data_IF_919472184912
#
_entry.id   IF_919472184912
#
_cell.length_a   1.000
_cell.length_b   1.000
_cell.length_c   1.000
_cell.angle_alpha   90.00
_cell.angle_beta   90.00
_cell.angle_gamma   90.00
#
_symmetry.space_group_name_H-M   'P 1'
#
loop_
_entity.id
_entity.type
_entity.pdbx_description
1 polymer ?
#
# COMPACT_ATOMS: atom_id res chain seq x y z
N UNK A 1 -0.86 1.11 6.68
CA UNK A 1 -1.67 1.56 7.35
C UNK A 1 -2.04 2.91 7.54
N UNK A 2 -0.34 3.58 7.83
CA UNK A 2 -0.08 5.27 7.87
C UNK A 2 -1.48 5.90 7.79
N UNK A 3 -2.22 5.78 6.39
CA UNK A 3 -3.04 7.13 5.78
C UNK A 3 -4.17 7.16 7.56
N UNK A 4 -4.59 5.83 7.81
CA UNK A 4 -5.58 6.16 9.18
C UNK A 4 -5.02 6.59 10.62
N UNK A 5 -3.82 6.00 10.43
CA UNK A 5 -3.22 6.12 11.40
C UNK A 5 -3.18 8.47 11.50
N UNK A 6 -2.82 8.64 10.41
CA UNK A 6 -2.41 9.47 10.66
C UNK A 6 -4.08 10.67 10.13
N UNK A 7 -4.67 10.05 9.73
CA UNK A 7 -6.15 10.64 9.51
C UNK A 7 -6.87 10.74 11.26
N UNK A 8 -6.55 9.80 11.97
CA UNK A 8 -7.03 9.94 13.15
C UNK A 8 -6.82 10.79 13.95
N UNK A 9 -5.16 10.88 13.96
CA UNK A 9 -4.60 12.02 14.72
C UNK A 9 -5.39 12.96 14.45
N UNK A 10 -5.37 12.98 13.21
CA UNK A 10 -5.81 14.67 12.59
C UNK A 10 -7.48 15.25 13.00
N UNK A 11 -8.02 14.13 12.67
CA UNK A 11 -9.39 14.26 12.96
C UNK A 11 -9.74 14.76 14.98
N UNK A 12 -8.53 14.07 15.66
CA UNK A 12 -8.80 14.15 16.55
C UNK A 12 -8.49 15.61 16.94
N UNK A 13 -7.77 16.23 16.30
CA UNK A 13 -7.25 17.60 16.29
C UNK A 13 -7.99 18.72 16.11
N UNK A 14 -8.94 17.96 15.24
CA UNK A 14 -9.84 18.81 14.84
C UNK A 14 -11.45 18.78 15.83
N UNK A 15 -11.40 18.56 16.79
CA UNK A 15 -12.38 17.73 17.34
C UNK A 15 -13.11 16.79 17.15
N UNK A 16 -13.01 16.00 16.28
CA UNK A 16 -13.56 14.23 16.43
C UNK A 16 -13.32 13.54 17.53
N UNK A 17 -14.33 12.48 18.28
CA UNK A 17 -13.83 11.40 18.52
C UNK A 17 -13.87 10.00 18.13
N UNK A 18 -12.51 9.72 17.43
CA UNK A 18 -12.35 8.33 16.58
C UNK A 18 -12.07 7.51 17.07
N UNK A 19 -13.18 6.24 17.45
CA UNK A 19 -13.07 4.62 17.84
C UNK A 19 -12.23 4.16 16.67
N UNK A 20 -11.38 3.28 17.01
CA UNK A 20 -10.59 2.50 15.98
C UNK A 20 -10.83 1.22 16.35
N UNK A 21 -11.48 0.03 15.38
CA UNK A 21 -11.31 -1.16 15.39
C UNK A 21 -10.47 -1.78 14.60
N UNK A 22 -9.31 -2.79 14.87
CA UNK A 22 -8.04 -3.13 14.27
C UNK A 22 -8.22 -4.80 15.18
N UNK A 23 -7.21 -5.05 14.56
CA UNK A 23 -6.66 -6.60 14.92
C UNK A 23 -5.80 -6.71 15.67
N UNK A 24 -5.80 -7.56 16.91
CA UNK A 24 -4.35 -7.34 17.71
C UNK A 24 -3.40 -8.16 16.79
N UNK A 25 -2.16 -7.40 16.92
CA UNK A 25 -0.97 -7.46 15.85
C UNK A 25 -0.12 -9.11 16.14
N UNK A 26 -0.71 -9.59 17.85
CA UNK A 26 -0.12 -10.50 18.21
C UNK A 26 -0.71 -12.13 17.81
N UNK A 27 -2.52 -11.40 17.33
CA UNK A 27 -3.14 -12.57 16.23
C UNK A 27 -3.14 -12.09 14.83
N UNK A 28 -2.48 -11.46 14.30
CA UNK A 28 -2.23 -11.54 12.82
C UNK A 28 -1.11 -11.47 12.62
N UNK A 29 -0.94 -12.24 11.24
CA UNK A 29 0.31 -12.64 10.73
C UNK A 29 0.83 -11.29 9.54
N UNK A 30 1.11 -10.66 10.17
CA UNK A 30 1.75 -9.53 9.93
C UNK A 30 3.50 -9.89 9.63
N UNK A 31 4.07 -9.38 8.43
CA UNK A 31 5.73 -9.73 8.38
C UNK A 31 6.76 -8.45 8.75
N UNK A 32 5.74 -7.43 9.00
CA UNK A 32 6.55 -6.32 9.28
C UNK A 32 5.53 -5.28 10.34
N UNK A 33 6.13 -5.34 11.82
CA UNK A 33 5.43 -4.00 12.66
C UNK A 33 6.10 -2.79 13.07
N UNK A 34 5.24 -1.74 12.80
CA UNK A 34 6.21 -0.34 13.23
C UNK A 34 5.31 0.47 14.32
N UNK A 35 6.00 0.01 15.32
CA UNK A 35 6.05 0.61 16.84
C UNK A 35 5.53 1.87 17.55
N UNK A 36 6.03 2.44 16.16
CA UNK A 36 6.59 4.13 15.96
C UNK A 36 5.35 4.69 15.86
N UNK A 37 4.68 4.04 14.68
CA UNK A 37 3.25 4.55 14.30
C UNK A 37 2.21 4.41 15.27
N UNK A 38 2.57 3.95 16.42
CA UNK A 38 1.25 3.41 17.78
C UNK A 38 1.42 4.95 18.38
N UNK A 39 2.87 5.87 18.56
CA UNK A 39 3.20 6.66 19.31
C UNK A 39 1.98 7.87 18.79
N UNK A 40 1.87 7.98 17.51
CA UNK A 40 1.23 8.68 16.61
C UNK A 40 -0.57 9.20 16.80
N UNK A 41 -1.02 7.71 17.60
CA UNK A 41 -2.65 7.89 17.81
C UNK A 41 -2.34 7.38 18.97
N UNK A 42 -1.71 8.09 19.96
CA UNK A 42 -1.66 8.59 21.52
C UNK A 42 -3.19 9.25 21.78
N UNK A 43 -3.96 8.98 22.86
CA UNK A 43 -5.35 9.36 23.01
C UNK A 43 -6.71 9.03 21.99
N UNK A 44 -6.03 8.29 20.78
CA UNK A 44 -7.35 7.63 19.92
C UNK A 44 -7.93 5.91 20.65
N UNK A 45 -9.19 6.17 20.96
CA UNK A 45 -9.92 4.88 20.99
C UNK A 45 -9.36 3.48 20.14
N UNK A 46 -8.29 3.14 20.68
CA UNK A 46 -7.93 1.59 20.10
C UNK A 46 -8.51 0.48 20.39
N UNK A 47 -9.14 -0.17 19.73
CA UNK A 47 -9.94 -1.81 20.66
C UNK A 47 -9.27 -2.46 19.57
N UNK A 48 -8.87 -3.23 19.91
CA UNK A 48 -7.75 -4.17 19.25
C UNK A 48 -8.93 -5.55 19.17
N UNK A 49 -8.87 -6.65 18.23
CA UNK A 49 -9.66 -7.89 18.42
C UNK A 49 -9.06 -8.99 17.59
N UNK A 50 -9.46 -10.17 18.33
CA UNK A 50 -9.09 -11.76 17.90
C UNK A 50 -9.08 -11.49 16.24
N UNK A 51 -8.53 -12.50 15.60
CA UNK A 51 -8.64 -12.86 14.26
C UNK A 51 -9.11 -13.96 14.09
N UNK A 52 -9.51 -15.06 13.05
CA UNK A 52 -9.59 -16.21 12.68
C UNK A 52 -8.66 -16.22 11.35
N UNK A 53 -7.32 -17.24 11.15
CA UNK A 53 -6.54 -16.47 9.99
C UNK A 53 -6.08 -17.73 9.73
N UNK A 54 -6.78 -18.48 8.37
CA UNK A 54 -6.63 -19.97 8.18
C UNK A 54 -5.48 -19.98 7.17
N UNK A 55 -4.86 -18.96 6.85
CA UNK A 55 -3.58 -18.73 6.14
C UNK A 55 -2.25 -18.85 7.24
N UNK A 56 -2.72 -18.73 8.70
CA UNK A 56 -1.38 -19.34 9.39
C UNK A 56 -1.53 -20.75 9.36
N UNK A 57 -2.56 -21.70 9.15
CA UNK A 57 -2.39 -22.86 9.43
C UNK A 57 -1.79 -23.36 7.63
N UNK A 58 -2.01 -22.85 6.70
CA UNK A 58 -1.76 -22.96 5.51
C UNK A 58 -0.31 -22.69 5.22
N UNK A 59 0.80 -21.24 5.80
CA UNK A 59 1.59 -20.88 5.49
C UNK A 59 2.49 -22.19 6.32
N UNK A 60 1.98 -22.58 7.37
CA UNK A 60 2.74 -24.24 8.50
C UNK A 60 3.07 -24.83 7.57
N UNK A 61 1.71 -25.28 6.83
CA UNK A 61 2.21 -26.53 5.47
C UNK A 61 2.85 -26.63 4.56
N UNK A 62 3.09 -25.28 3.86
CA UNK A 62 4.18 -24.96 2.60
C UNK A 62 5.37 -24.49 2.79
N UNK A 63 5.85 -23.23 3.85
CA UNK A 63 6.58 -22.44 4.42
C UNK A 63 7.88 -23.30 5.78
N UNK A 64 6.86 -24.24 6.36
CA UNK A 64 7.51 -24.58 7.71
C UNK A 64 7.27 -23.34 9.13
N UNK A 65 7.05 -22.54 8.55
CA UNK A 65 7.15 -20.85 9.67
C UNK A 65 5.83 -20.53 9.40
N UNK A 66 5.45 -20.20 11.05
CA UNK A 66 4.41 -19.48 11.04
C UNK A 66 4.23 -18.12 11.14
N UNK A 67 4.91 -17.75 10.43
CA UNK A 67 5.28 -15.95 10.81
C UNK A 67 5.41 -15.56 9.34
N UNK A 68 5.77 -16.85 8.41
CA UNK A 68 6.11 -16.12 6.80
C UNK A 68 4.99 -15.57 6.52
N UNK A 69 3.88 -13.72 6.68
CA UNK A 69 3.28 -13.51 6.00
C UNK A 69 3.44 -13.50 4.65
N UNK A 70 2.71 -13.78 3.82
CA UNK A 70 3.03 -13.41 2.42
C UNK A 70 2.26 -12.20 2.16
N UNK A 71 2.83 -11.22 1.61
CA UNK A 71 3.04 -10.07 1.04
C UNK A 71 1.72 -10.06 0.51
N UNK A 72 1.28 -9.07 0.21
CA UNK A 72 0.15 -8.39 -0.42
C UNK A 72 0.82 -8.34 -1.91
N UNK A 73 0.33 -8.77 -3.28
CA UNK A 73 0.93 -8.11 -4.21
C UNK A 73 2.78 -9.46 -4.65
N UNK A 74 2.59 -10.38 -3.68
CA UNK A 74 3.38 -11.43 -4.01
C UNK A 74 2.56 -12.74 -4.17
N UNK A 75 3.23 -13.91 -5.18
CA UNK A 75 2.84 -15.04 -5.18
C UNK A 75 3.76 -15.94 -5.90
N UNK A 76 4.41 -16.55 -5.10
CA UNK A 76 5.40 -17.10 -5.51
C UNK A 76 5.14 -17.96 -6.66
N UNK A 77 6.31 -17.54 -7.67
CA UNK A 77 6.59 -17.94 -9.44
C UNK A 77 6.52 -19.49 -9.35
N UNK A 78 7.28 -20.14 -8.53
CA UNK A 78 7.69 -21.44 -9.28
C UNK A 78 7.17 -22.70 -8.19
N UNK A 79 6.73 -23.93 -8.60
CA UNK A 79 6.63 -24.98 -8.89
C UNK A 79 5.07 -25.29 -8.69
N UNK A 80 4.28 -25.81 -8.91
CA UNK A 80 2.82 -26.43 -8.95
C UNK A 80 2.09 -26.69 -7.32
N UNK A 81 2.79 -26.74 -6.31
CA UNK A 81 2.36 -26.21 -5.02
C UNK A 81 2.03 -24.79 -4.70
N UNK A 82 2.80 -23.72 -5.32
CA UNK A 82 2.93 -22.74 -5.22
C UNK A 82 1.20 -22.24 -6.06
N UNK A 83 1.24 -22.68 -7.59
CA UNK A 83 -0.18 -22.34 -7.96
C UNK A 83 -1.39 -23.25 -7.54
N UNK A 84 -1.23 -24.34 -7.08
CA UNK A 84 -2.29 -24.79 -5.88
C UNK A 84 -2.88 -24.11 -5.11
N UNK A 85 -1.53 -23.43 -4.16
CA UNK A 85 -1.51 -22.44 -3.11
C UNK A 85 -2.89 -21.23 -4.10
N UNK A 86 -2.33 -20.64 -4.46
CA UNK A 86 -2.76 -19.20 -5.49
C UNK A 86 -4.21 -19.75 -5.29
N UNK A 87 -4.85 -21.00 -6.07
CA UNK A 87 -5.99 -21.09 -6.42
C UNK A 87 -6.25 -21.31 -5.40
N UNK A 88 -5.95 -22.02 -4.12
CA UNK A 88 -6.94 -22.06 -3.11
C UNK A 88 -7.05 -20.64 -2.66
N UNK A 89 -6.33 -20.03 -2.47
CA UNK A 89 -6.30 -18.53 -2.21
C UNK A 89 -7.63 -17.78 -2.97
N UNK A 90 -7.66 -18.33 -3.77
CA UNK A 90 -8.03 -17.01 -4.83
C UNK A 90 -9.51 -17.73 -5.13
N UNK A 91 -10.31 -18.89 -4.67
CA UNK A 91 -11.41 -19.45 -4.78
C UNK A 91 -12.04 -19.40 -3.12
N UNK A 92 -11.36 -20.12 -2.10
CA UNK A 92 -12.16 -20.31 -0.76
C UNK A 92 -11.68 -18.76 -0.25
N UNK A 93 -11.05 -17.83 -0.17
CA UNK A 93 -10.82 -16.80 0.39
C UNK A 93 -11.74 -15.61 -0.18
N UNK A 94 -12.36 -15.64 -0.49
CA UNK A 94 -13.40 -14.84 -0.96
C UNK A 94 -13.89 -13.98 0.31
N UNK A 95 -13.76 -12.35 0.00
CA UNK A 95 -12.48 -11.15 -0.65
C UNK A 95 -11.59 -11.34 -0.98
N UNK A 96 -11.13 -11.77 1.13
CA UNK A 96 -9.61 -12.30 0.69
C UNK A 96 -9.41 -13.02 1.91
N UNK A 97 -8.58 -13.22 2.47
CA UNK A 97 -8.01 -14.26 3.82
C UNK A 97 -8.07 -13.23 4.74
N UNK A 98 -8.34 -12.38 5.35
CA UNK A 98 -8.30 -11.70 6.30
C UNK A 98 -9.72 -11.87 6.63
N UNK A 99 -10.79 -12.12 6.04
CA UNK A 99 -12.33 -12.11 6.55
C UNK A 99 -12.97 -12.82 7.46
N UNK A 100 -11.75 -13.69 8.08
CA UNK A 100 -11.88 -14.61 9.70
C UNK A 100 -12.01 -13.43 10.67
N UNK A 101 -11.48 -12.19 10.44
CA UNK A 101 -11.65 -10.78 11.40
C UNK A 101 -12.91 -10.32 11.61
N UNK A 102 -13.68 -10.47 10.26
CA UNK A 102 -15.22 -9.88 10.33
C UNK A 102 -16.27 -10.19 11.35
N UNK A 103 -15.86 -11.05 11.72
CA UNK A 103 -16.53 -11.35 13.33
C UNK A 103 -16.34 -11.01 14.54
N UNK A 104 -15.03 -10.82 14.63
CA UNK A 104 -14.83 -10.03 15.84
C UNK A 104 -14.95 -8.83 15.86
N UNK A 105 -14.86 -8.06 14.61
CA UNK A 105 -14.64 -6.55 13.75
C UNK A 105 -16.35 -6.45 14.06
N UNK A 106 -17.11 -6.77 14.23
CA UNK A 106 -18.76 -6.94 13.77
C UNK A 106 -19.24 -6.67 15.05
N UNK A 107 -18.87 -7.55 15.99
CA UNK A 107 -18.77 -7.68 17.92
C UNK A 107 -18.64 -6.34 18.20
N UNK A 108 -16.94 -6.55 17.88
CA UNK A 108 -16.48 -4.90 18.66
C UNK A 108 -17.21 -3.63 18.23
N UNK A 109 -17.56 -3.64 17.18
CA UNK A 109 -17.98 -1.96 16.61
C UNK A 109 -19.62 -2.42 17.19
N UNK A 110 -20.20 -3.10 17.49
CA UNK A 110 -21.43 -3.44 17.66
C UNK A 110 -21.81 -2.91 19.15
N UNK A 111 -20.51 -2.99 19.98
CA UNK A 111 -20.53 -2.78 21.49
C UNK A 111 -20.23 -1.27 21.50
N UNK A 112 -18.98 -0.52 20.68
CA UNK A 112 -18.97 0.52 20.49
C UNK A 112 -19.84 1.41 19.90
N UNK A 113 -20.36 0.77 19.08
CA UNK A 113 -21.56 1.58 17.93
C UNK A 113 -22.85 2.06 19.51
N UNK A 114 -22.99 1.32 20.29
CA UNK A 114 -24.14 0.84 21.13
C UNK A 114 -23.52 1.67 22.53
N UNK A 115 -22.53 1.69 23.07
CA UNK A 115 -21.93 2.44 24.25
C UNK A 115 -21.88 4.08 23.99
N UNK A 116 -21.65 4.38 22.92
CA UNK A 116 -21.17 5.50 22.63
C UNK A 116 -21.83 6.59 21.64
N UNK A 117 -23.08 5.53 20.76
CA UNK A 117 -23.94 6.72 20.20
C UNK A 117 -23.54 7.21 18.76
N UNK A 118 -22.56 6.04 18.20
CA UNK A 118 -21.72 6.03 16.88
C UNK A 118 -22.55 6.35 15.85
N UNK A 119 -22.84 7.40 15.36
CA UNK A 119 -23.69 7.10 13.88
C UNK A 119 -22.92 7.43 12.58
N UNK A 120 -21.63 7.17 12.91
CA UNK A 120 -20.80 7.62 11.35
C UNK A 120 -19.68 6.07 11.42
N UNK A 121 -19.68 5.21 10.26
CA UNK A 121 -18.46 4.61 10.21
C UNK A 121 -17.83 4.67 9.00
N UNK A 122 -16.24 4.51 9.35
CA UNK A 122 -15.55 4.63 7.99
C UNK A 122 -15.04 2.78 7.76
N UNK A 123 -14.85 2.23 6.92
CA UNK A 123 -14.60 1.34 6.45
C UNK A 123 -13.42 1.32 5.77
N UNK A 124 -12.05 1.09 5.89
CA UNK A 124 -10.84 0.80 5.11
C UNK A 124 -10.29 0.01 4.37
N UNK A 125 -10.39 -0.42 2.70
CA UNK A 125 -9.54 -1.79 2.44
C UNK A 125 -8.57 -1.30 1.39
N UNK A 126 -7.90 -2.49 1.22
CA UNK A 126 -7.51 -3.87 1.67
C UNK A 126 -6.88 -3.65 2.84
N UNK A 127 -7.37 -5.23 3.52
CA UNK A 127 -8.61 -5.92 2.99
C UNK A 127 -9.84 -5.47 3.15
N UNK A 128 -10.49 -5.75 1.84
CA UNK A 128 -11.39 -5.59 1.34
C UNK A 128 -12.80 -6.32 1.61
N UNK A 129 -12.72 -7.35 2.46
CA UNK A 129 -12.86 -7.79 3.82
C UNK A 129 -14.17 -7.08 4.84
N UNK A 130 -12.99 -6.14 4.89
CA UNK A 130 -13.33 -4.98 5.80
C UNK A 130 -14.59 -4.38 5.52
N UNK A 131 -14.87 -3.92 4.40
CA UNK A 131 -16.37 -3.48 4.24
C UNK A 131 -17.51 -4.18 3.94
N UNK A 132 -17.43 -5.63 4.36
CA UNK A 132 -18.98 -6.27 4.79
C UNK A 132 -18.96 -6.27 5.86
N UNK A 133 -18.06 -5.53 7.31
CA UNK A 133 -18.18 -5.10 8.17
C UNK A 133 -19.06 -3.72 7.83
N UNK A 134 -18.70 -2.85 7.86
CA UNK A 134 -19.32 -1.48 7.35
C UNK A 134 -21.27 -1.92 6.78
N UNK A 135 -21.08 -2.56 5.78
CA UNK A 135 -22.07 -3.24 5.15
C UNK A 135 -22.56 -3.86 6.39
N UNK A 136 -22.90 -4.93 6.63
CA UNK A 136 -23.55 -5.44 8.09
C UNK A 136 -24.05 -4.01 8.84
N UNK A 137 -23.54 -3.33 9.47
CA UNK A 137 -23.07 -2.18 10.69
C UNK A 137 -24.41 -1.58 10.03
N UNK A 138 -24.61 -0.54 8.73
CA UNK A 138 -25.37 0.14 7.73
C UNK A 138 -26.66 -0.62 7.80
N UNK A 139 -26.62 -1.74 7.72
CA UNK A 139 -28.22 -2.67 7.54
C UNK A 139 -28.44 -2.93 8.77
N UNK A 140 -28.07 -3.41 9.66
CA UNK A 140 -28.25 -3.73 11.17
C UNK A 140 -28.87 -2.23 12.17
N UNK A 141 -28.21 -1.13 12.05
CA UNK A 141 -28.27 -0.05 12.74
C UNK A 141 -28.82 1.26 12.50
N UNK A 142 -28.95 0.91 10.70
CA UNK A 142 -29.06 2.44 9.98
C UNK A 142 -28.13 3.74 9.99
N UNK A 143 -26.49 2.85 10.23
CA UNK A 143 -25.33 4.37 10.58
C UNK A 143 -25.16 4.60 8.73
N UNK A 144 -24.94 5.80 9.25
CA UNK A 144 -24.17 6.45 8.19
C UNK A 144 -22.89 5.47 7.65
N UNK A 145 -22.40 5.15 6.81
CA UNK A 145 -21.51 4.39 6.38
C UNK A 145 -20.58 4.51 5.26
N UNK A 146 -19.58 4.92 4.98
CA UNK A 146 -18.42 5.25 4.24
C UNK A 146 -17.35 4.09 3.81
N UNK A 147 -16.96 3.71 2.70
CA UNK A 147 -16.08 2.78 2.43
C UNK A 147 -14.63 3.06 1.96
N UNK A 148 -13.56 3.44 2.19
CA UNK A 148 -12.69 4.22 1.65
C UNK A 148 -11.78 2.74 0.87
N UNK A 149 -11.79 3.34 -0.41
CA UNK A 149 -11.14 2.21 -1.48
C UNK A 149 -9.52 2.66 -1.47
N UNK A 150 -8.47 2.29 -1.01
CA UNK A 150 -7.36 2.83 -1.13
C UNK A 150 -6.95 2.08 -2.93
N UNK A 151 -7.40 0.48 -2.71
CA UNK A 151 -6.38 0.36 -3.97
C UNK A 151 -8.09 -0.33 -4.91
N UNK A 152 -8.00 -1.04 -6.36
CA UNK A 152 -8.80 -1.42 -7.03
C UNK A 152 -9.20 -2.71 -6.49
N UNK A 153 -10.44 -3.34 -6.12
CA UNK A 153 -10.96 -4.77 -5.85
C UNK A 153 -10.42 -5.83 -6.25
N UNK A 154 -11.96 -5.98 -7.31
CA UNK A 154 -11.70 -7.19 -8.63
C UNK A 154 -10.55 -7.03 -9.45
N UNK A 155 -10.33 -5.87 -9.87
CA UNK A 155 -9.77 -5.34 -10.90
C UNK A 155 -8.19 -5.12 -10.61
N UNK A 156 -7.80 -5.49 -9.38
CA UNK A 156 -6.39 -5.26 -9.08
C UNK A 156 -5.50 -6.49 -9.77
N UNK A 157 -4.20 -5.69 -10.43
CA UNK A 157 -3.63 -6.71 -10.70
C UNK A 157 -3.26 -8.03 -10.61
N UNK A 158 -2.70 -7.69 -9.34
CA UNK A 158 -2.14 -9.46 -8.80
C UNK A 158 -3.47 -10.42 -8.40
N UNK A 159 -4.73 -10.20 -9.02
CA UNK A 159 -5.99 -11.60 -8.94
C UNK A 159 -5.88 -12.24 -10.21
N UNK A 160 -5.43 -11.64 -11.21
CA UNK A 160 -4.89 -12.39 -11.76
C UNK A 160 -4.10 -13.60 -11.93
N UNK A 161 -3.32 -13.52 -11.17
CA UNK A 161 -2.21 -14.65 -10.18
C UNK A 161 -3.26 -15.78 -9.50
N UNK A 162 -3.96 -15.22 -8.90
CA UNK A 162 -4.83 -16.25 -7.95
C UNK A 162 -5.60 -17.68 -8.62
N UNK A 163 -5.58 -17.71 -9.80
CA UNK A 163 -6.56 -18.97 -10.77
C UNK A 163 -7.94 -19.19 -10.47
N UNK A 164 -8.31 -17.73 -10.09
CA UNK A 164 -9.98 -17.79 -9.41
C UNK A 164 -10.84 -18.47 -10.69
N UNK A 165 -11.57 -19.37 -10.45
CA UNK A 165 -12.83 -19.77 -11.28
C UNK A 165 -13.38 -18.67 -11.45
N UNK A 166 -14.29 -19.14 -12.20
CA UNK A 166 -15.99 -18.13 -12.99
C UNK A 166 -16.59 -18.06 -11.86
N UNK A 167 -16.90 -18.83 -10.86
CA UNK A 167 -17.66 -18.72 -9.51
C UNK A 167 -17.10 -17.63 -8.36
N UNK A 168 -16.33 -17.81 -8.12
CA UNK A 168 -15.34 -16.92 -7.35
C UNK A 168 -15.11 -15.61 -7.84
N UNK A 169 -14.97 -15.92 -9.23
CA UNK A 169 -14.89 -14.33 -9.74
C UNK A 169 -16.49 -13.41 -9.97
N UNK A 170 -17.51 -13.97 -9.88
CA UNK A 170 -18.58 -13.99 -9.94
C UNK A 170 -19.19 -13.45 -8.34
N UNK A 171 -18.75 -14.30 -7.62
CA UNK A 171 -19.14 -14.23 -6.04
C UNK A 171 -18.19 -12.75 -5.61
N UNK A 172 -16.83 -12.64 -6.08
CA UNK A 172 -16.56 -11.57 -5.70
C UNK A 172 -16.63 -9.95 -6.19
N UNK A 173 -16.81 -9.81 -7.65
CA UNK A 173 -17.70 -8.85 -8.06
C UNK A 173 -19.31 -8.77 -7.74
N UNK A 174 -19.71 -9.33 -7.48
CA UNK A 174 -21.06 -9.21 -6.54
C UNK A 174 -21.05 -8.92 -4.91
N UNK A 175 -19.94 -8.79 -4.27
CA UNK A 175 -19.52 -8.05 -3.30
C UNK A 175 -18.87 -6.78 -3.24
N UNK A 176 -18.23 -6.67 -4.10
CA UNK A 176 -17.79 -5.22 -4.13
C UNK A 176 -19.04 -4.28 -5.32
N UNK A 177 -19.65 -4.80 -6.18
CA UNK A 177 -21.06 -4.49 -6.33
C UNK A 177 -21.93 -3.93 -5.44
N UNK A 178 -21.72 -4.87 -4.45
CA UNK A 178 -22.93 -4.87 -3.31
C UNK A 178 -22.25 -3.64 -2.32
N UNK A 179 -20.62 -3.73 -2.18
CA UNK A 179 -20.71 -2.29 -1.20
C UNK A 179 -20.39 -0.99 -2.15
N UNK A 180 -20.30 -0.93 -3.16
CA UNK A 180 -20.18 -0.24 -3.86
C UNK A 180 -21.66 0.68 -3.96
N UNK A 181 -22.67 -0.26 -3.44
CA UNK A 181 -23.96 0.58 -3.86
C UNK A 181 -24.86 0.84 -2.70
N UNK A 182 -24.00 -0.29 -1.68
CA UNK A 182 -25.08 0.04 -0.23
C UNK A 182 -24.11 1.61 0.76
N UNK A 183 -22.95 1.46 0.35
CA UNK A 183 -22.40 2.93 1.25
C UNK A 183 -23.06 4.07 0.62
N UNK A 184 -22.95 4.91 1.94
CA UNK A 184 -23.39 6.42 1.57
C UNK A 184 -22.61 7.07 0.85
N UNK A 185 -21.42 7.00 0.72
CA UNK A 185 -20.54 7.43 -0.21
C UNK A 185 -19.01 6.28 -0.06
N UNK A 186 -18.20 6.58 -1.22
CA UNK A 186 -17.02 5.71 -1.73
C UNK A 186 -15.82 6.80 -1.21
N UNK A 187 -14.91 6.49 -0.71
CA UNK A 187 -13.54 7.33 -0.73
C UNK A 187 -12.46 6.63 -1.28
N UNK A 188 -11.91 7.22 -2.48
CA UNK A 188 -10.75 6.66 -3.12
C UNK A 188 -9.35 7.26 -3.35
N UNK A 189 -8.49 7.12 -2.71
CA UNK A 189 -6.74 7.24 -2.69
C UNK A 189 -6.70 8.24 -4.18
N UNK A 190 -7.24 7.83 -5.26
CA UNK A 190 -7.14 8.76 -6.83
C UNK A 190 -8.08 8.43 -7.21
N UNK A 191 -8.51 9.49 -8.50
CA UNK A 191 -9.52 9.63 -9.43
C UNK A 191 -9.49 9.14 -10.31
N UNK A 192 -9.74 9.75 -11.74
CA UNK A 192 -9.54 8.97 -13.05
C UNK A 192 -10.06 7.46 -13.12
N UNK A 193 -9.30 6.86 -13.46
CA UNK A 193 -9.84 5.78 -14.01
C UNK A 193 -10.21 4.53 -12.93
N UNK A 194 -9.96 4.59 -11.73
CA UNK A 194 -10.40 4.35 -10.53
C UNK A 194 -11.78 3.80 -10.15
N UNK A 195 -11.77 5.52 -10.47
CA UNK A 195 -13.61 5.82 -10.34
C UNK A 195 -14.62 5.30 -11.32
N UNK A 196 -13.91 5.87 -12.80
CA UNK A 196 -14.56 5.35 -13.89
C UNK A 196 -14.99 4.04 -13.79
N UNK A 197 -13.78 3.09 -13.51
CA UNK A 197 -14.35 1.91 -13.22
C UNK A 197 -15.86 1.26 -12.24
N UNK A 198 -15.22 1.90 -11.07
CA UNK A 198 -16.45 2.14 -9.75
C UNK A 198 -17.55 2.61 -10.75
N UNK A 199 -17.86 3.55 -11.16
CA UNK A 199 -18.74 4.09 -11.64
C UNK A 199 -19.60 2.98 -12.82
N UNK A 200 -18.83 2.07 -13.50
CA UNK A 200 -19.23 1.14 -14.25
C UNK A 200 -20.43 0.43 -13.52
N UNK A 201 -19.63 -0.25 -12.05
CA UNK A 201 -20.60 -1.08 -11.55
C UNK A 201 -21.42 -0.62 -10.44
N UNK A 202 -21.62 1.03 -9.94
CA UNK A 202 -22.76 1.38 -9.41
C UNK A 202 -22.59 3.48 -9.77
N UNK A 203 -23.20 3.55 -10.95
CA UNK A 203 -23.60 4.31 -11.39
C UNK A 203 -24.04 5.94 -10.67
N UNK A 204 -24.85 5.31 -10.00
CA UNK A 204 -25.68 6.73 -8.91
C UNK A 204 -24.83 6.87 -7.77
N UNK A 205 -23.70 6.33 -7.51
CA UNK A 205 -22.86 6.50 -6.13
C UNK A 205 -22.28 7.21 -6.14
N UNK A 206 -21.62 8.28 -5.23
CA UNK A 206 -21.10 9.22 -5.04
C UNK A 206 -19.76 8.66 -4.64
N UNK A 207 -18.80 9.46 -5.38
CA UNK A 207 -17.17 9.26 -5.41
C UNK A 207 -16.42 10.56 -4.71
N UNK A 208 -15.45 10.37 -3.90
CA UNK A 208 -14.77 11.25 -3.18
C UNK A 208 -13.41 11.16 -3.09
N UNK A 209 -12.59 11.85 -3.84
CA UNK A 209 -11.03 11.60 -4.08
C UNK A 209 -10.80 12.31 -2.69
N UNK A 210 -10.23 11.38 -1.79
CA UNK A 210 -9.32 11.60 -0.48
C UNK A 210 -7.94 11.17 -1.21
N UNK A 211 -6.80 11.78 -1.29
CA UNK A 211 -5.77 11.16 -1.59
C UNK A 211 -4.86 10.89 0.10
N UNK A 212 -3.69 10.15 -0.36
CA UNK A 212 -2.91 9.89 0.89
C UNK A 212 -1.82 11.70 1.12
N UNK A 213 -1.74 11.80 2.17
CA UNK A 213 -0.94 12.81 2.21
C UNK A 213 0.51 12.36 3.46
N UNK A 214 1.21 13.40 3.31
CA UNK A 214 2.15 13.02 4.59
C UNK A 214 2.00 13.61 5.85
N UNK A 215 3.22 13.14 6.86
CA UNK A 215 3.22 14.19 7.85
C UNK A 215 3.64 15.07 7.84
N UNK A 216 3.69 16.86 7.59
CA UNK A 216 4.04 17.89 7.56
C UNK A 216 5.19 18.27 8.74
N UNK A 217 4.87 17.64 10.07
CA UNK A 217 5.14 18.03 11.12
C UNK A 217 6.51 16.83 11.04
N UNK A 218 6.35 15.76 10.65
CA UNK A 218 7.98 14.78 11.00
C UNK A 218 8.47 15.09 9.50
N UNK A 219 8.17 15.57 8.47
CA UNK A 219 8.72 16.08 7.25
C UNK A 219 9.61 17.88 8.03
N UNK A 220 9.40 18.75 8.55
CA UNK A 220 9.36 19.55 8.74
C UNK A 220 10.61 19.39 10.49
N UNK A 221 10.40 18.46 11.25
CA UNK A 221 11.34 17.96 12.19
C UNK A 221 12.81 17.40 11.38
N UNK A 222 12.74 16.74 10.38
CA UNK A 222 14.11 15.99 10.29
C UNK A 222 14.52 16.93 8.60
N UNK A 223 15.97 17.37 9.34
CA UNK A 223 17.05 18.31 8.63
C UNK A 223 17.31 17.39 7.40
N UNK A 224 17.83 18.24 6.19
CA UNK A 224 18.69 17.69 4.70
C UNK A 224 19.76 16.96 5.51
N UNK A 225 20.40 16.33 4.93
CA UNK A 225 22.02 16.33 5.49
C UNK A 225 22.51 15.87 3.82
N UNK A 226 23.74 16.56 3.48
CA UNK A 226 23.70 16.79 2.22
C UNK A 226 25.01 15.59 2.37
N UNK A 227 25.00 14.44 1.52
CA UNK A 227 26.06 13.47 1.11
C UNK A 227 26.86 13.53 -0.10
N UNK A 228 28.20 13.37 -0.05
CA UNK A 228 29.15 13.49 -1.16
C UNK A 228 29.72 11.67 -1.54
N UNK A 229 29.50 11.29 -2.51
CA UNK A 229 29.34 11.70 -3.76
C UNK A 229 27.49 12.00 -4.09
N UNK A 230 27.10 12.19 -5.61
CA UNK A 230 25.86 12.20 -5.77
C UNK A 230 25.07 11.25 -5.38
N UNK A 231 24.28 11.56 -4.69
CA UNK A 231 23.10 10.15 -4.02
C UNK A 231 21.90 10.32 -4.63
N UNK A 232 21.88 8.93 -5.19
CA UNK A 232 20.41 8.40 -5.59
C UNK A 232 20.19 7.59 -4.08
N UNK A 233 18.64 8.06 -3.61
CA UNK A 233 18.00 6.74 -2.80
C UNK A 233 16.87 6.42 -3.79
N UNK A 234 16.65 4.84 -3.07
CA UNK A 234 15.30 3.97 -2.95
C UNK A 234 14.70 3.91 -1.86
N UNK A 235 13.90 3.90 -1.39
CA UNK A 235 12.61 3.76 -0.14
C UNK A 235 11.66 2.82 -0.76
N UNK A 236 11.67 1.49 0.00
CA UNK A 236 10.23 0.84 -0.02
C UNK A 236 10.46 -0.42 -0.47
N UNK A 237 9.78 -0.95 -0.95
CA UNK A 237 9.29 -2.94 -1.15
C UNK A 237 9.93 -2.61 -2.80
N UNK A 238 11.07 -3.55 -3.22
CA UNK A 238 11.43 -3.49 -4.13
C UNK A 238 11.35 -5.10 -4.98
N UNK A 239 10.75 -5.08 -6.08
CA UNK A 239 10.00 -6.72 -6.48
C UNK A 239 10.82 -7.03 -7.81
N UNK A 240 10.79 -8.23 -8.90
CA UNK A 240 11.14 -8.53 -9.80
C UNK A 240 9.85 -7.60 -10.82
N UNK A 241 8.49 -7.52 -10.19
CA UNK A 241 7.44 -6.58 -10.84
C UNK A 241 7.51 -5.48 -10.89
N UNK A 242 8.75 -4.56 -11.04
CA UNK A 242 8.71 -2.99 -11.19
C UNK A 242 10.14 -3.24 -11.92
N UNK A 243 9.72 -2.10 -13.15
CA UNK A 243 10.82 -2.16 -14.17
C UNK A 243 12.20 -1.21 -13.59
N UNK A 244 12.68 -1.43 -12.49
CA UNK A 244 14.17 -0.82 -11.99
C UNK A 244 14.77 -1.07 -13.01
N UNK A 245 15.89 -2.57 -13.46
CA UNK A 245 16.98 -2.55 -14.34
C UNK A 245 17.19 -1.36 -15.10
N UNK A 246 16.18 -0.63 -15.84
CA UNK A 246 16.91 -0.01 -17.34
C UNK A 246 17.31 1.45 -16.19
N UNK A 247 16.94 1.95 -15.15
CA UNK A 247 17.54 2.97 -14.62
C UNK A 247 18.81 2.57 -13.65
N UNK A 248 18.62 1.45 -13.09
CA UNK A 248 20.65 0.99 -12.48
C UNK A 248 21.37 0.69 -14.08
N UNK A 249 21.54 0.38 -15.32
CA UNK A 249 22.18 0.49 -16.01
C UNK A 249 22.09 1.70 -16.30
N UNK A 250 21.52 2.71 -16.65
CA UNK A 250 22.21 4.03 -16.68
C UNK A 250 22.37 4.71 -15.65
N UNK A 251 22.47 4.52 -14.09
CA UNK A 251 23.51 5.36 -13.23
C UNK A 251 24.53 4.20 -13.53
N UNK A 252 24.78 3.32 -13.86
CA UNK A 252 25.91 2.92 -14.12
C UNK A 252 26.98 3.42 -15.49
N UNK A 253 25.83 3.78 -16.83
CA UNK A 253 26.33 4.18 -17.40
C UNK A 253 27.14 5.59 -17.17
N UNK A 254 26.29 6.12 -16.59
CA UNK A 254 26.50 8.02 -16.32
C UNK A 254 27.75 7.89 -15.41
N UNK A 255 28.07 7.03 -14.48
CA UNK A 255 28.66 6.95 -13.03
C UNK A 255 30.48 6.51 -13.89
N UNK A 256 31.08 7.52 -13.67
CA UNK A 256 32.75 7.58 -13.38
C UNK A 256 32.49 6.16 -11.64
N UNK A 257 33.81 5.54 -11.56
CA UNK A 257 33.65 5.02 -10.83
C UNK A 257 33.72 6.00 -8.86
N UNK A 258 32.76 5.44 -8.20
CA UNK A 258 32.72 5.59 -6.79
C UNK A 258 32.37 7.20 -6.89
N UNK A 259 31.62 7.35 -8.30
CA UNK A 259 31.42 9.06 -8.11
C UNK A 259 29.44 9.11 -7.88
N UNK A 260 29.04 8.13 -7.58
CA UNK A 260 27.48 7.92 -7.39
C UNK A 260 27.48 6.53 -6.15
N UNK A 261 26.48 7.32 -5.38
CA UNK A 261 25.79 6.52 -4.10
C UNK A 261 24.55 6.02 -4.47
N UNK A 262 24.35 5.13 -4.99
CA UNK A 262 22.84 4.50 -4.28
C UNK A 262 22.54 3.28 -2.92
N UNK A 263 21.62 4.13 -2.41
CA UNK A 263 21.11 4.16 -0.95
C UNK A 263 19.92 3.09 -1.07
N UNK A 264 19.38 1.99 -1.11
CA UNK A 264 18.12 1.09 -0.74
C UNK A 264 18.02 0.97 0.66
N UNK A 265 16.54 1.01 1.22
CA UNK A 265 16.68 0.24 2.20
C UNK A 265 14.63 0.31 1.86
N UNK A 266 14.36 -0.68 2.87
CA UNK A 266 12.98 -1.15 3.15
C UNK A 266 13.12 -3.10 2.84
N UNK A 267 12.05 -3.47 2.41
CA UNK A 267 11.89 -4.82 2.19
C UNK A 267 12.76 -5.26 0.59
N UNK A 268 13.91 -5.84 0.39
CA UNK A 268 14.16 -6.20 -1.11
C UNK A 268 15.36 -7.32 -0.25
N UNK A 269 15.03 -8.09 -1.75
CA UNK A 269 15.96 -9.66 -1.45
C UNK A 269 17.50 -9.56 -1.62
N UNK A 270 18.30 -10.55 -1.31
CA UNK A 270 19.70 -10.08 -1.29
C UNK A 270 20.06 -10.14 -2.62
N UNK A 271 18.76 -11.43 -3.21
CA UNK A 271 18.94 -11.43 -4.69
C UNK A 271 18.80 -10.47 -5.75
N UNK A 272 17.93 -9.74 -4.94
CA UNK A 272 18.01 -8.39 -5.83
C UNK A 272 18.91 -7.34 -5.33
N UNK A 273 19.48 -7.36 -4.39
CA UNK A 273 20.46 -6.22 -4.08
C UNK A 273 21.86 -6.74 -4.86
N UNK A 274 22.01 -8.56 -5.10
CA UNK A 274 23.31 -8.84 -5.86
C UNK A 274 23.14 -8.83 -7.19
N UNK A 275 21.91 -8.62 -7.72
CA UNK A 275 21.94 -8.41 -9.25
C UNK A 275 21.89 -6.51 -9.43
N UNK A 276 21.21 -5.73 -8.71
CA UNK A 276 22.02 -4.45 -8.85
C UNK A 276 23.44 -3.87 -8.71
N UNK A 277 24.27 -4.88 -7.57
CA UNK A 277 25.53 -4.59 -7.50
C UNK A 277 25.94 -4.84 -8.69
N UNK A 278 25.60 -6.38 -9.70
CA UNK A 278 26.04 -6.67 -10.67
C UNK A 278 25.33 -5.95 -11.97
N UNK A 279 24.58 -5.10 -12.10
CA UNK A 279 24.27 -4.22 -12.73
C UNK A 279 24.75 -2.93 -13.28
N UNK A 280 25.52 -2.54 -12.02
CA UNK A 280 25.92 -1.47 -11.62
C UNK A 280 27.51 -1.07 -10.80
N UNK A 281 28.49 -1.63 -11.56
CA UNK A 281 29.60 -2.09 -10.91
C UNK A 281 30.51 -0.87 -10.81
N UNK A 282 30.06 0.33 -11.16
CA UNK A 282 30.55 1.55 -11.04
C UNK A 282 29.99 2.33 -9.92
N UNK A 283 28.88 2.15 -9.74
CA UNK A 283 28.38 2.55 -8.36
C UNK A 283 28.28 1.70 -7.20
N UNK A 284 28.36 2.60 -6.21
CA UNK A 284 28.40 2.56 -4.68
C UNK A 284 27.01 2.11 -4.40
N UNK A 285 26.94 0.33 -4.28
CA UNK A 285 25.55 0.16 -3.50
C UNK A 285 25.30 0.11 -2.37
N UNK A 286 24.81 0.85 -1.11
CA UNK A 286 24.45 0.64 -0.13
C UNK A 286 23.23 -0.18 -0.07
N UNK A 287 22.95 -1.21 1.31
CA UNK A 287 21.37 -1.84 1.31
C UNK A 287 21.28 -1.47 2.87
N UNK A 288 20.76 -0.50 3.41
CA UNK A 288 20.70 0.06 4.61
C UNK A 288 19.13 -1.24 5.32
N UNK A 289 18.67 -1.80 4.88
CA UNK A 289 17.75 -2.69 5.57
C UNK A 289 16.28 -2.00 6.02
N UNK A 290 15.88 -2.77 6.75
CA UNK A 290 14.38 -1.82 7.06
C UNK A 290 14.46 -0.59 8.24
N UNK A 291 14.07 0.61 7.87
CA UNK A 291 14.50 1.54 8.64
C UNK A 291 13.25 2.24 9.46
N UNK A 292 13.22 2.72 10.36
CA UNK A 292 12.18 3.21 10.55
C UNK A 292 11.69 4.33 10.10
N UNK A 293 10.43 4.98 10.17
CA UNK A 293 9.71 5.76 9.17
C UNK A 293 10.58 7.35 9.61
N UNK A 294 11.32 7.42 10.32
CA UNK A 294 11.81 8.77 10.74
C UNK A 294 13.09 9.21 10.00
N UNK A 295 13.91 7.75 9.99
CA UNK A 295 15.06 7.52 9.33
C UNK A 295 14.93 7.35 7.99
N UNK A 296 14.07 6.68 7.44
CA UNK A 296 13.26 6.73 5.80
C UNK A 296 12.87 8.25 5.51
N UNK A 297 12.52 8.74 5.96
CA UNK A 297 12.18 10.15 6.03
C UNK A 297 13.94 11.13 5.82
N UNK A 298 14.71 11.06 7.14
CA UNK A 298 16.06 11.29 6.90
C UNK A 298 17.16 10.57 5.43
N UNK A 299 16.76 10.18 5.08
CA UNK A 299 17.17 9.33 3.65
C UNK A 299 17.07 9.76 2.84
N UNK A 300 15.77 9.87 2.64
CA UNK A 300 15.20 10.25 1.52
C UNK A 300 15.39 11.75 1.44
N UNK A 301 16.00 12.59 2.21
CA UNK A 301 16.31 13.79 2.03
C UNK A 301 17.43 14.75 2.21
N UNK A 302 18.27 13.20 2.43
CA UNK A 302 19.80 13.27 1.94
C UNK A 302 19.65 12.81 0.71
N UNK A 303 19.38 12.40 -0.15
CA UNK A 303 19.53 12.05 -1.99
C UNK A 303 19.35 13.33 -2.81
N UNK A 304 20.51 13.16 -3.82
CA UNK A 304 19.98 14.54 -5.03
C UNK A 304 19.05 13.66 -5.83
N UNK A 305 18.58 12.41 -6.00
CA UNK A 305 17.61 11.76 -7.07
C UNK A 305 17.06 10.43 -5.89
N UNK A 306 15.61 11.02 -6.57
CA UNK A 306 14.49 9.83 -5.24
C UNK A 306 14.06 8.78 -6.47
N UNK A 307 14.37 7.41 -6.46
CA UNK A 307 14.13 6.54 -7.49
C UNK A 307 12.47 6.13 -7.11
N UNK A 308 11.67 5.97 -8.20
CA UNK A 308 10.14 5.49 -7.90
C UNK A 308 9.54 4.49 -8.57
N UNK A 309 9.33 3.03 -8.34
CA UNK A 309 9.16 2.23 -9.47
C UNK A 309 7.72 1.85 -8.92
N UNK A 310 6.78 2.03 -10.17
CA UNK A 310 5.55 1.79 -10.12
C UNK A 310 5.60 0.48 -10.59
N UNK A 311 4.14 -0.72 -9.91
CA UNK A 311 4.43 -2.03 -10.06
C UNK A 311 3.71 -2.40 -11.50
N UNK A 312 4.06 -3.22 -12.37
CA UNK A 312 3.44 -3.59 -13.63
C UNK A 312 2.48 -4.22 -13.72
N UNK A 313 1.61 -3.32 -14.63
CA UNK A 313 -0.33 -3.56 -14.61
C UNK A 313 -1.04 -3.14 -13.26
N UNK A 314 0.07 -1.91 -12.45
CA UNK A 314 -0.87 -0.78 -11.54
C UNK A 314 -0.83 0.47 -12.16
N UNK A 315 0.01 1.12 -12.99
CA UNK A 315 0.38 2.36 -13.32
C UNK A 315 -1.14 2.77 -14.14
N UNK A 316 -2.09 2.80 -14.21
CA UNK A 316 -3.49 3.56 -14.34
C UNK A 316 -4.29 3.75 -13.03
N UNK A 317 -3.95 3.07 -11.99
CA UNK A 317 -4.88 2.89 -10.81
C UNK A 317 -4.18 3.35 -9.48
N UNK A 318 -3.14 3.69 -9.69
CA UNK A 318 -2.34 3.56 -8.01
C UNK A 318 -1.20 4.93 -8.16
N UNK A 319 -1.29 5.75 -7.18
CA UNK A 319 -0.03 6.67 -6.13
C UNK A 319 0.26 6.19 -5.21
N UNK A 320 1.15 5.76 -5.35
CA UNK A 320 2.17 5.09 -4.18
C UNK A 320 2.40 6.25 -2.92
N UNK A 321 2.42 5.42 -1.62
CA UNK A 321 2.21 6.66 -0.69
C UNK A 321 3.51 7.37 -0.75
N UNK A 322 4.75 6.28 -0.85
CA UNK A 322 5.74 6.81 -1.21
C UNK A 322 6.29 8.03 -2.20
N UNK A 323 5.53 8.39 -3.10
CA UNK A 323 5.47 9.37 -4.15
C UNK A 323 5.20 10.76 -3.50
N UNK A 324 3.88 11.00 -2.11
CA UNK A 324 3.70 11.79 -1.78
C UNK A 324 4.63 12.60 -0.99
N UNK A 325 5.57 11.21 -0.14
CA UNK A 325 6.53 11.90 1.00
C UNK A 325 7.56 11.90 0.01
N UNK A 326 8.67 11.66 -0.98
CA UNK A 326 9.55 11.76 -1.62
C UNK A 326 9.19 13.24 -2.56
N UNK A 327 7.88 13.81 -2.77
CA UNK A 327 7.66 14.90 -3.45
C UNK A 327 8.16 16.31 -2.01
N UNK A 328 7.51 15.82 -0.65
CA UNK A 328 7.38 16.45 0.11
C UNK A 328 9.05 16.27 0.80
N UNK A 329 9.38 16.08 0.67
CA UNK A 329 11.12 16.16 0.52
C UNK A 329 11.94 17.03 0.29
N UNK A 330 11.18 17.82 -1.01
CA UNK A 330 11.80 18.24 -1.99
C UNK A 330 12.87 18.10 -3.05
N UNK A 331 13.39 16.94 -2.86
CA UNK A 331 14.00 16.49 -3.90
C UNK A 331 13.63 16.03 -5.54
N UNK A 332 14.52 15.87 -6.06
CA UNK A 332 14.15 15.90 -7.32
C UNK A 332 13.42 13.98 -7.59
N UNK A 333 12.50 13.52 -8.16
CA UNK A 333 12.16 12.02 -8.15
C UNK A 333 12.21 12.08 -9.85
N UNK A 334 12.73 10.91 -9.75
CA UNK A 334 12.72 10.00 -11.10
C UNK A 334 11.61 9.44 -10.99
N UNK A 335 10.53 8.68 -11.93
CA UNK A 335 9.42 8.17 -11.36
C UNK A 335 9.33 7.06 -12.85
N UNK A 336 9.75 5.42 -12.64
CA UNK A 336 9.33 4.43 -13.72
C UNK A 336 7.90 4.21 -13.81
N UNK A 337 7.34 4.44 -14.68
CA UNK A 337 5.87 3.87 -15.31
C UNK A 337 5.34 4.70 -16.10
N UNK A 338 3.99 4.42 -16.45
CA UNK A 338 3.06 5.44 -17.65
C UNK A 338 3.32 6.66 -17.50
N UNK A 339 3.42 7.80 -18.18
CA UNK A 339 3.26 9.25 -17.68
C UNK A 339 2.11 9.81 -17.95
N UNK A 340 1.26 9.31 -18.52
CA UNK A 340 0.05 9.16 -18.14
C UNK A 340 -1.62 8.77 -17.26
N UNK A 341 -0.72 8.20 -16.34
CA UNK A 341 -0.98 7.83 -14.86
C UNK A 341 -1.54 9.04 -14.02
N UNK A 342 -2.13 8.67 -12.77
CA UNK A 342 -2.35 9.49 -11.83
C UNK A 342 -1.20 9.89 -11.32
N UNK A 343 -0.03 9.20 -10.87
CA UNK A 343 0.73 9.28 -10.78
C UNK A 343 1.87 10.12 -11.49
N UNK A 344 1.79 9.65 -13.03
CA UNK A 344 2.46 10.75 -13.69
C UNK A 344 2.06 12.01 -14.03
N UNK A 345 0.50 12.65 -13.90
CA UNK A 345 0.10 13.66 -13.68
C UNK A 345 0.54 14.23 -12.81
N UNK A 346 0.55 13.70 -11.46
CA UNK A 346 0.75 14.51 -10.15
C UNK A 346 2.29 15.30 -10.71
N UNK A 347 3.46 14.13 -10.96
CA UNK A 347 5.05 14.50 -11.23
C UNK A 347 5.04 15.44 -12.51
N UNK A 348 3.96 15.45 -13.49
CA UNK A 348 3.84 16.97 -14.43
C UNK A 348 3.72 17.95 -13.96
N UNK A 349 3.10 18.13 -12.70
CA UNK A 349 3.25 20.12 -12.25
C UNK A 349 4.50 20.31 -10.96
N UNK A 350 5.25 19.44 -11.48
CA UNK A 350 6.55 19.60 -10.75
C UNK A 350 7.98 19.75 -12.16
N UNK A 351 8.96 21.14 -11.69
CA UNK A 351 9.84 21.32 -13.14
C UNK A 351 11.05 20.43 -12.89
N UNK A 352 11.28 19.74 -11.56
CA UNK A 352 12.29 18.65 -11.03
C UNK A 352 11.90 17.33 -11.22
N UNK A 353 10.41 16.61 -11.28
CA UNK A 353 10.52 15.36 -10.91
C UNK A 353 9.74 15.11 -12.35
N UNK A 354 9.63 13.78 -12.94
CA UNK A 354 9.34 13.04 -13.65
C UNK A 354 8.91 12.00 -14.12
N UNK A 355 7.95 11.26 -14.59
CA UNK A 355 7.92 9.85 -14.88
C UNK A 355 8.21 9.98 -16.58
N UNK A 356 8.70 8.34 -16.44
CA UNK A 356 9.58 8.28 -18.05
C UNK A 356 8.70 6.79 -18.13
N UNK A 357 8.96 6.03 -18.99
CA UNK A 357 8.71 4.90 -19.38
C UNK A 357 10.02 3.94 -19.49
N UNK A 358 9.95 2.62 -18.72
CA UNK A 358 11.40 1.92 -18.91
C UNK A 358 11.73 1.36 -19.85
N UNK A 359 10.93 1.81 -20.82
CA UNK A 359 11.11 1.17 -22.50
C UNK A 359 12.23 2.52 -22.82
N UNK A 360 11.87 3.91 -22.42
CA UNK A 360 12.28 5.00 -22.98
C UNK A 360 13.86 5.43 -22.27
N UNK A 361 14.66 4.14 -22.46
CA UNK A 361 16.25 4.71 -22.18
C UNK A 361 16.78 6.67 -22.68
N UNK A 362 16.96 6.96 -23.59
CA UNK A 362 16.61 8.39 -23.41
C UNK A 362 16.63 9.17 -22.65
N UNK A 363 15.36 9.47 -22.41
CA UNK A 363 14.32 9.92 -21.35
C UNK A 363 15.04 9.29 -19.79
N UNK A 364 15.74 8.64 -19.81
CA UNK A 364 16.07 7.66 -17.96
C UNK A 364 17.42 8.31 -18.23
#
# INVERSE_FOLDING_TARGET
MQRWVYFTKYLKQMGWEPYVVTVDEKQASYPVLDFELLEEVKGVHVVKTDTKEPLKIYSKFISGSLNAGIPQGQVPKQGWMSKMAAFIRGNFFIPDARKGWNYYAKRAAEKILKSEGIKKVITTGPPHSTHLVGSFLKTKYGIQWWADFRDPWVDIFYNQQLYRSYFAQRIDAYLEKKVLRNADGILTTVGGNLIKKFKIKAPDQSFHVLPNGYDAAMMSAVSRTTVNPFHVVYTGLLTENQDYIPVIKALSALSENGKVLFSLAGNISAAQIDKIKELAPKVTVEYKGYLSHRDAVGLMKSGDLLLNFIFKGADQDMVSGKLLEYLACGVPVLSIGAPQSEAGRLLAGSSFSKMVKASDSDAI
#
